data_IF_299607387309
#
_entry.id   IF_299607387309
#
_cell.length_a   1.000
_cell.length_b   1.000
_cell.length_c   1.000
_cell.angle_alpha   90.00
_cell.angle_beta   90.00
_cell.angle_gamma   90.00
#
_symmetry.space_group_name_H-M   'P 1'
#
loop_
_entity.id
_entity.type
_entity.pdbx_description
1 polymer ?
#
# COMPACT_ATOMS: atom_id res chain seq x y z
N UNK A 1 -7.50 -14.37 -9.46
CA UNK A 1 -6.51 -14.41 -9.67
C UNK A 1 -7.04 -14.29 -7.47
N UNK A 2 -6.54 -15.88 -6.84
CA UNK A 2 -7.01 -15.96 -5.70
C UNK A 2 -7.13 -14.83 -4.34
N UNK A 3 -5.77 -14.12 -4.73
CA UNK A 3 -5.48 -13.48 -3.62
C UNK A 3 -6.51 -12.16 -4.07
N UNK A 4 -6.80 -11.78 -5.14
CA UNK A 4 -8.00 -10.45 -5.39
C UNK A 4 -9.23 -11.29 -4.61
N UNK A 5 -9.48 -12.32 -5.11
CA UNK A 5 -10.96 -12.97 -4.08
C UNK A 5 -11.03 -12.84 -2.73
N UNK A 6 -9.30 -13.18 -1.62
CA UNK A 6 -9.13 -13.07 -0.54
C UNK A 6 -9.41 -12.20 0.14
N UNK A 7 -8.41 -10.86 -0.69
CA UNK A 7 -8.41 -9.18 0.12
C UNK A 7 -9.75 -8.77 -0.38
N UNK A 8 -10.24 -8.99 -0.96
CA UNK A 8 -11.98 -8.11 -1.38
C UNK A 8 -12.58 -8.67 -0.40
N UNK A 9 -12.53 -10.15 -0.27
CA UNK A 9 -13.23 -10.82 0.85
C UNK A 9 -13.24 -10.46 2.68
N UNK A 10 -11.90 -10.06 2.92
CA UNK A 10 -11.11 -9.63 4.22
C UNK A 10 -12.04 -8.05 4.14
N UNK A 11 -11.86 -7.43 2.88
CA UNK A 11 -12.46 -5.92 2.87
C UNK A 11 -13.38 -5.49 3.06
N UNK A 12 -14.42 -6.22 3.06
CA UNK A 12 -15.61 -6.48 2.84
C UNK A 12 -16.15 -5.32 1.57
N UNK A 13 -15.43 -5.83 0.40
CA UNK A 13 -15.32 -4.98 -0.81
C UNK A 13 -17.02 -4.81 -1.28
N UNK A 14 -17.59 -3.82 -1.60
CA UNK A 14 -18.76 -3.71 -2.17
C UNK A 14 -19.68 -3.36 -1.27
N UNK A 15 -19.24 -3.31 0.11
CA UNK A 15 -19.69 -2.47 1.46
C UNK A 15 -19.80 -1.38 1.14
N UNK A 16 -20.77 -0.49 1.43
CA UNK A 16 -20.84 0.87 1.71
C UNK A 16 -20.17 1.19 2.56
N UNK A 17 -19.58 2.28 2.31
CA UNK A 17 -18.57 3.26 3.84
C UNK A 17 -19.86 4.59 4.00
N UNK A 18 -19.23 4.59 5.31
CA UNK A 18 -19.43 6.10 5.66
C UNK A 18 -19.26 7.31 4.61
N UNK A 19 -19.79 8.27 4.75
CA UNK A 19 -19.31 9.49 3.70
C UNK A 19 -17.82 9.93 4.13
N UNK A 20 -17.65 10.84 2.81
CA UNK A 20 -15.34 10.73 3.62
C UNK A 20 -14.55 9.34 3.70
N UNK A 21 -15.16 8.24 3.45
CA UNK A 21 -14.39 7.23 3.16
C UNK A 21 -14.79 5.88 2.12
N UNK A 22 -13.83 5.60 2.00
CA UNK A 22 -13.10 4.93 0.26
C UNK A 22 -11.93 3.94 0.29
N UNK A 23 -12.34 2.79 -0.12
CA UNK A 23 -11.27 2.01 -0.81
C UNK A 23 -10.98 1.82 -1.99
N UNK A 24 -9.44 1.42 -2.41
CA UNK A 24 -9.05 1.30 -3.39
C UNK A 24 -8.02 -0.09 -3.14
N UNK A 25 -8.21 -0.73 -4.72
CA UNK A 25 -7.49 -1.89 -4.99
C UNK A 25 -6.24 -2.00 -5.73
N UNK A 26 -5.25 -3.03 -5.51
CA UNK A 26 -4.17 -2.85 -6.69
C UNK A 26 -3.70 -4.45 -6.39
N UNK A 27 -3.41 -4.89 -7.59
CA UNK A 27 -2.22 -6.42 -7.36
C UNK A 27 -1.11 -6.16 -8.07
N UNK A 28 -0.77 -7.22 -7.92
CA UNK A 28 0.65 -7.52 -8.96
C UNK A 28 1.19 -8.99 -8.71
N UNK A 29 2.01 -9.24 -10.15
CA UNK A 29 2.32 -10.69 -9.37
C UNK A 29 3.78 -10.28 -9.67
N UNK A 30 5.15 -10.22 -8.36
CA UNK A 30 6.13 -10.18 -8.03
C UNK A 30 7.31 -11.12 -7.53
N UNK A 31 7.97 -11.51 -8.03
CA UNK A 31 9.04 -12.66 -8.11
C UNK A 31 8.80 -13.71 -7.80
N UNK A 32 7.61 -14.35 -8.80
CA UNK A 32 6.91 -15.72 -8.53
C UNK A 32 5.69 -15.78 -7.24
N UNK A 33 5.44 -14.56 -6.84
CA UNK A 33 4.29 -14.65 -6.02
C UNK A 33 3.53 -13.42 -6.20
N UNK A 34 1.71 -14.00 -6.04
CA UNK A 34 1.09 -12.75 -6.31
C UNK A 34 0.07 -12.48 -5.25
N UNK A 35 0.32 -11.16 -5.57
CA UNK A 35 -0.13 -10.36 -4.07
C UNK A 35 -1.06 -8.85 -4.64
N UNK A 36 -2.48 -8.99 -3.30
CA UNK A 36 -3.43 -8.58 -4.11
C UNK A 36 -3.11 -7.48 -2.37
N UNK A 37 -3.94 -5.93 -2.79
CA UNK A 37 -3.87 -4.91 -1.75
C UNK A 37 -4.97 -4.36 -1.76
N UNK A 38 -5.59 -3.74 -0.47
CA UNK A 38 -6.52 -3.28 -0.48
C UNK A 38 -6.64 -1.89 1.16
N UNK A 39 -6.60 -1.16 0.33
CA UNK A 39 -6.08 0.25 1.21
C UNK A 39 -7.23 0.99 1.36
N UNK A 40 -8.00 1.38 2.83
CA UNK A 40 -9.21 2.40 2.96
C UNK A 40 -8.63 3.49 3.66
N UNK A 41 -8.92 4.55 2.98
CA UNK A 41 -9.02 6.18 3.52
C UNK A 41 -9.85 6.78 3.94
N UNK A 42 -9.87 7.83 5.12
CA UNK A 42 -10.75 8.73 5.37
C UNK A 42 -10.29 10.34 5.13
N UNK A 43 -11.03 11.04 4.55
CA UNK A 43 -10.69 12.43 4.67
C UNK A 43 -11.17 13.22 6.20
N UNK A 44 -10.33 14.10 6.48
CA UNK A 44 -10.07 14.36 7.80
C UNK A 44 -9.69 15.85 7.52
N UNK A 45 -9.94 17.11 8.83
CA UNK A 45 -9.97 18.28 8.59
C UNK A 45 -7.97 18.67 8.66
N UNK A 46 -7.26 17.34 8.93
CA UNK A 46 -5.90 17.73 8.31
C UNK A 46 -5.15 17.03 7.42
N UNK A 47 -6.10 16.47 6.40
CA UNK A 47 -5.63 15.56 5.05
C UNK A 47 -6.25 14.22 5.78
N UNK A 48 -5.88 13.33 4.07
CA UNK A 48 -6.51 12.35 4.10
C UNK A 48 -5.53 10.88 5.12
N UNK A 49 -6.38 10.13 5.59
CA UNK A 49 -5.98 9.37 6.83
C UNK A 49 -5.68 7.78 6.13
N UNK A 50 -4.92 7.06 5.88
CA UNK A 50 -5.02 6.00 5.36
C UNK A 50 -5.07 5.31 7.27
N UNK A 51 -6.52 4.34 6.52
CA UNK A 51 -7.09 4.42 8.24
C UNK A 51 -6.53 2.29 8.64
N UNK A 52 -6.81 1.48 7.18
CA UNK A 52 -6.56 0.29 7.39
C UNK A 52 -6.30 -0.29 5.59
N UNK A 53 -5.54 -1.05 6.26
CA UNK A 53 -4.56 -2.32 4.82
C UNK A 53 -5.21 -3.81 4.79
N UNK A 54 -5.71 -4.00 4.02
CA UNK A 54 -5.44 -5.81 3.80
C UNK A 54 -4.64 -6.11 2.62
N UNK A 55 -3.94 -7.16 3.09
CA UNK A 55 -2.97 -7.84 2.20
C UNK A 55 -3.41 -9.59 2.10
N UNK A 56 -3.54 -9.79 0.61
CA UNK A 56 -3.49 -11.52 0.62
C UNK A 56 -2.25 -11.62 -0.67
N UNK A 57 -1.44 -12.86 0.04
CA UNK A 57 -0.30 -13.10 -0.85
C UNK A 57 -0.16 -14.23 -0.94
N UNK A 58 0.06 -15.04 -2.23
CA UNK A 58 -0.03 -16.50 -2.92
C UNK A 58 1.62 -16.47 -2.77
N UNK A 59 1.92 -17.38 -2.09
CA UNK A 59 3.66 -17.53 -2.26
C UNK A 59 3.89 -18.77 -2.60
N UNK A 60 2.96 -19.93 -2.69
CA UNK A 60 3.36 -21.20 -2.56
C UNK A 60 3.58 -21.91 -1.49
N UNK A 61 4.20 -22.21 -1.01
CA UNK A 61 4.88 -22.83 0.47
C UNK A 61 5.29 -21.75 1.32
N UNK A 62 4.46 -21.83 2.07
CA UNK A 62 4.67 -20.40 3.25
C UNK A 62 5.39 -21.15 4.02
N UNK A 63 6.55 -20.94 4.32
CA UNK A 63 7.91 -21.95 5.72
C UNK A 63 7.51 -21.18 7.15
N UNK A 64 7.34 -19.95 6.75
CA UNK A 64 7.23 -19.60 8.01
C UNK A 64 6.37 -18.32 7.94
N UNK A 65 5.05 -18.46 8.14
CA UNK A 65 3.55 -17.47 7.62
C UNK A 65 3.88 -16.26 8.81
N UNK A 66 4.65 -16.29 9.95
CA UNK A 66 4.40 -15.09 10.77
C UNK A 66 5.68 -13.96 10.05
N UNK A 67 6.68 -14.96 9.93
CA UNK A 67 7.96 -13.90 9.19
C UNK A 67 7.45 -13.00 7.61
N UNK A 68 6.56 -13.60 6.96
CA UNK A 68 5.60 -13.35 5.74
C UNK A 68 5.07 -12.16 6.02
N UNK A 69 4.08 -12.44 7.16
CA UNK A 69 3.18 -11.37 7.46
C UNK A 69 3.65 -10.29 7.57
N UNK A 70 5.24 -10.04 8.54
CA UNK A 70 5.47 -9.03 8.74
C UNK A 70 6.71 -8.25 7.99
N UNK A 71 7.05 -8.96 7.02
CA UNK A 71 7.43 -8.60 5.72
C UNK A 71 6.34 -7.91 4.52
N UNK A 72 5.47 -8.73 4.47
CA UNK A 72 4.08 -8.22 3.73
C UNK A 72 3.67 -6.62 4.15
N UNK A 73 4.07 -6.51 5.64
CA UNK A 73 3.61 -5.02 6.22
C UNK A 73 5.20 -4.43 6.15
N UNK A 74 5.60 -4.78 6.51
CA UNK A 74 6.73 -4.01 6.59
C UNK A 74 7.17 -3.41 4.60
N UNK A 75 6.95 -4.15 3.94
CA UNK A 75 6.76 -3.84 2.24
C UNK A 75 5.89 -3.08 1.86
N UNK A 76 4.50 -3.07 2.42
CA UNK A 76 3.26 -2.08 1.59
C UNK A 76 3.85 -0.74 2.79
N UNK A 77 4.47 -0.39 4.04
CA UNK A 77 4.74 0.96 4.62
C UNK A 77 6.20 1.47 3.79
N UNK A 78 7.08 0.60 3.55
CA UNK A 78 7.70 1.27 2.20
C UNK A 78 7.15 1.50 0.86
N UNK A 79 6.36 0.96 0.30
CA UNK A 79 5.51 1.85 -0.56
C UNK A 79 4.63 2.78 -0.64
N UNK A 80 4.03 2.79 1.08
CA UNK A 80 2.77 3.74 0.90
C UNK A 80 3.45 5.28 1.09
N UNK A 81 5.17 4.96 2.31
CA UNK A 81 6.46 5.59 2.23
C UNK A 81 5.90 6.76 1.22
N UNK A 82 7.21 6.05 -0.10
CA UNK A 82 7.16 6.26 -1.53
C UNK A 82 6.07 6.87 -1.91
N UNK A 83 4.91 6.42 -2.00
CA UNK A 83 3.80 7.10 -2.20
C UNK A 83 3.28 8.36 -1.30
N UNK A 84 3.52 8.67 -0.57
CA UNK A 84 2.83 9.52 -0.02
C UNK A 84 3.60 11.13 -0.16
N UNK A 85 4.87 10.82 0.19
CA UNK A 85 5.76 12.04 0.61
C UNK A 85 7.37 11.85 -0.16
N UNK A 86 7.56 10.81 -0.04
CA UNK A 86 9.07 10.94 -0.47
C UNK A 86 9.49 10.78 -1.89
N UNK A 87 10.37 11.87 -1.79
CA UNK A 87 10.87 12.78 -3.16
C UNK A 87 12.18 13.06 -3.48
N UNK A 88 13.02 12.60 -4.38
CA UNK A 88 14.34 12.73 -4.32
C UNK A 88 14.39 13.75 -5.46
N UNK A 89 15.02 15.04 -5.38
CA UNK A 89 15.31 15.93 -6.68
C UNK A 89 16.57 16.29 -6.35
N UNK A 90 17.08 16.85 -8.02
CA UNK A 90 18.59 17.24 -8.32
C UNK A 90 18.56 18.58 -8.52
N UNK A 91 19.32 19.02 -7.94
CA UNK A 91 20.14 20.45 -8.52
C UNK A 91 21.48 20.76 -8.68
N UNK A 92 22.12 20.89 -9.32
CA UNK A 92 23.71 21.49 -10.04
C UNK A 92 24.35 19.83 -10.24
N UNK A 93 23.29 18.59 -10.42
CA UNK A 93 24.16 17.25 -10.80
C UNK A 93 24.31 16.60 -9.27
N UNK A 94 23.71 17.15 -8.30
CA UNK A 94 23.18 16.48 -7.35
C UNK A 94 22.20 16.39 -6.17
N UNK A 95 21.94 15.28 -5.87
CA UNK A 95 20.89 14.83 -5.02
C UNK A 95 20.55 16.44 -3.55
N UNK A 96 19.22 16.38 -3.86
CA UNK A 96 19.41 17.90 -2.98
C UNK A 96 18.57 17.37 -1.06
N UNK A 97 18.29 16.37 -0.92
CA UNK A 97 17.88 15.56 -0.08
C UNK A 97 18.92 14.92 0.52
N UNK A 98 19.23 15.19 1.56
CA UNK A 98 20.23 14.52 2.75
C UNK A 98 20.37 13.22 3.76
N UNK A 99 18.67 13.61 4.65
CA UNK A 99 18.35 12.56 5.66
C UNK A 99 16.93 12.74 5.59
N UNK A 100 16.47 11.73 7.07
CA UNK A 100 15.10 11.58 7.33
C UNK A 100 14.56 13.24 7.72
N UNK A 101 15.27 13.79 7.65
CA UNK A 101 14.55 15.64 8.26
C UNK A 101 13.71 16.15 6.53
N UNK A 102 14.57 15.87 5.78
CA UNK A 102 14.19 16.36 4.25
C UNK A 102 13.83 15.58 2.97
N UNK A 103 13.63 14.19 3.51
CA UNK A 103 13.23 13.19 2.95
C UNK A 103 12.47 12.24 3.81
N UNK A 104 11.39 13.04 4.51
CA UNK A 104 10.77 12.02 5.53
C UNK A 104 9.91 10.63 5.31
N UNK A 105 10.04 9.29 6.28
CA UNK A 105 9.10 8.11 5.98
C UNK A 105 7.79 8.32 6.50
N UNK A 106 7.16 7.45 6.38
CA UNK A 106 5.65 7.26 7.20
C UNK A 106 6.28 7.22 8.55
N UNK A 107 5.27 7.97 9.54
CA UNK A 107 5.62 7.93 10.49
C UNK A 107 4.51 7.16 11.62
N UNK A 108 4.53 6.74 12.53
CA UNK A 108 3.85 5.76 13.15
C UNK A 108 2.30 5.99 13.20
N UNK A 109 2.13 7.31 13.18
CA UNK A 109 0.95 7.84 13.60
C UNK A 109 0.13 8.03 12.64
N UNK A 110 1.07 7.62 10.97
CA UNK A 110 0.15 7.73 9.49
C UNK A 110 0.03 6.12 9.62
N UNK A 111 1.00 5.43 10.11
CA UNK A 111 0.59 4.00 9.68
C UNK A 111 -0.45 3.45 10.08
N UNK A 112 -1.36 2.50 8.62
CA UNK A 112 -2.57 1.75 9.00
C UNK A 112 -2.47 0.54 9.97
N UNK A 113 -4.12 0.26 10.15
CA UNK A 113 -4.00 -1.13 10.91
C UNK A 113 -3.70 -1.91 9.48
N UNK A 114 -3.27 -3.21 9.37
CA UNK A 114 -2.74 -4.17 8.69
C UNK A 114 -3.99 -5.60 8.61
N UNK A 115 -4.32 -6.12 8.03
CA UNK A 115 -4.64 -7.83 8.10
C UNK A 115 -4.41 -7.96 6.76
N UNK A 116 -2.96 -9.30 7.40
CA UNK A 116 -2.93 -10.43 6.26
C UNK A 116 -3.24 -11.36 6.13
N UNK A 117 -3.56 -11.93 4.62
CA UNK A 117 -3.75 -13.67 4.54
C UNK A 117 -2.57 -13.86 4.15
N UNK A 118 -1.99 -15.29 4.37
CA UNK A 118 -0.49 -16.07 3.05
C UNK A 118 -1.84 -16.79 3.01
N UNK A 119 -1.37 -17.07 1.44
CA UNK A 119 -2.32 -18.26 0.81
C UNK A 119 -1.23 -19.29 0.29
N UNK A 120 -1.20 -20.37 -0.06
CA UNK A 120 -0.52 -21.74 -0.20
C UNK A 120 -1.00 -22.31 -1.91
N UNK A 121 -1.73 -21.57 -2.38
CA UNK A 121 -2.23 -22.32 -3.91
C UNK A 121 -1.23 -22.41 -4.97
N UNK A 122 -0.36 -21.60 -4.81
CA UNK A 122 0.55 -21.52 -5.84
C UNK A 122 1.72 -22.72 -5.73
N UNK A 123 1.81 -23.19 -7.14
CA UNK A 123 2.86 -24.85 -7.33
C UNK A 123 4.22 -24.53 -7.05
N UNK A 124 4.34 -23.20 -6.89
CA UNK A 124 5.88 -22.96 -6.98
C UNK A 124 6.30 -21.87 -5.73
N UNK A 125 6.81 -21.94 -4.92
CA UNK A 125 7.74 -21.43 -3.99
C UNK A 125 8.16 -19.98 -5.07
N UNK A 126 7.61 -18.78 -4.67
CA UNK A 126 8.01 -17.34 -4.68
C UNK A 126 9.02 -16.37 -3.83
N UNK A 127 9.10 -15.34 -4.46
CA UNK A 127 9.81 -14.39 -3.40
C UNK A 127 8.99 -13.68 -2.29
N UNK A 128 9.13 -13.12 -1.34
CA UNK A 128 8.32 -12.66 -0.13
C UNK A 128 8.74 -11.53 -0.38
N UNK A 129 10.18 -10.72 -0.13
CA UNK A 129 10.97 -9.45 0.71
C UNK A 129 10.34 -8.44 -0.14
N UNK A 130 9.77 -8.39 -1.90
CA UNK A 130 9.56 -6.73 -2.15
C UNK A 130 7.84 -7.20 -2.15
N UNK A 131 7.13 -8.16 -2.14
CA UNK A 131 6.26 -8.28 -2.92
C UNK A 131 4.77 -7.11 -2.61
N UNK A 132 5.00 -6.78 -1.45
CA UNK A 132 3.88 -5.83 -0.92
C UNK A 132 3.92 -4.92 -1.26
N UNK A 133 5.56 -3.91 -2.00
CA UNK A 133 5.68 -2.33 -2.27
C UNK A 133 4.72 -2.43 -3.96
N UNK A 134 5.17 -3.23 -4.52
CA UNK A 134 4.28 -2.77 -5.93
C UNK A 134 2.98 -2.29 -5.72
N UNK A 135 2.27 -2.99 -5.45
CA UNK A 135 0.16 -2.69 -5.00
C UNK A 135 0.53 -1.52 -4.43
N UNK A 136 1.21 -1.26 -3.22
CA UNK A 136 0.90 -0.34 -1.85
C UNK A 136 0.82 0.77 -2.89
N UNK A 137 1.15 1.77 -3.48
CA UNK A 137 1.38 2.57 -4.28
C UNK A 137 -0.07 3.71 -5.17
N UNK A 138 -0.35 2.33 -6.12
CA UNK A 138 -1.86 2.31 -6.99
C UNK A 138 -3.24 1.76 -6.19
N UNK A 139 -3.11 0.94 -5.05
CA UNK A 139 -4.27 0.72 -4.34
C UNK A 139 -4.23 2.34 -3.74
N UNK A 140 -3.66 2.94 -3.07
CA UNK A 140 -3.38 4.16 -2.41
C UNK A 140 -3.98 4.78 -3.13
N UNK A 141 -3.46 5.06 -4.36
CA UNK A 141 -4.08 6.46 -5.37
C UNK A 141 -5.37 6.02 -5.96
N UNK A 142 -5.72 4.82 -5.80
CA UNK A 142 -7.26 4.56 -6.05
C UNK A 142 -7.92 4.63 -5.25
N UNK A 143 -7.93 4.61 -4.17
CA UNK A 143 -8.26 4.63 -2.83
C UNK A 143 -9.04 6.45 -2.99
N UNK A 144 -7.71 7.12 -2.76
CA UNK A 144 -7.87 8.85 -3.39
C UNK A 144 -8.47 9.46 -4.50
N UNK A 145 -8.86 8.20 -5.89
CA UNK A 145 -9.00 8.58 -6.38
C UNK A 145 -10.77 8.49 -6.10
N UNK A 146 -11.13 7.48 -5.80
CA UNK A 146 -12.75 6.93 -5.06
C UNK A 146 -13.19 7.70 -4.09
N UNK A 147 -12.09 8.35 -3.35
CA UNK A 147 -12.58 9.16 -2.52
C UNK A 147 -12.97 10.87 -3.10
N UNK A 148 -12.18 11.00 -3.53
CA UNK A 148 -11.92 12.46 -4.39
C UNK A 148 -12.46 13.05 -5.73
N UNK A 149 -12.75 11.62 -6.10
CA UNK A 149 -12.91 11.68 -8.06
C UNK A 149 -11.86 12.21 -8.79
N UNK A 150 -10.62 12.65 -8.08
CA UNK A 150 -9.35 13.45 -8.71
C UNK A 150 -8.00 11.55 -8.71
N UNK A 151 -8.04 11.77 -10.33
CA UNK A 151 -6.89 10.64 -10.97
C UNK A 151 -5.78 11.28 -10.63
N UNK A 152 -5.06 11.40 -9.59
CA UNK A 152 -2.97 11.68 -9.55
C UNK A 152 -2.45 10.25 -10.60
N UNK A 153 -1.68 11.04 -11.13
CA UNK A 153 -0.89 10.51 -11.83
C UNK A 153 0.84 10.80 -11.89
N UNK A 154 1.50 11.27 -10.65
CA UNK A 154 2.59 11.77 -10.24
C UNK A 154 2.63 11.03 -9.29
N UNK A 155 4.01 10.93 -8.47
CA UNK A 155 4.48 10.90 -7.10
C UNK A 155 5.54 11.83 -6.85
N UNK A 156 5.69 11.80 -5.74
CA UNK A 156 4.54 11.18 -4.53
C UNK A 156 3.10 12.18 -4.38
N UNK A 157 2.36 11.47 -3.80
CA UNK A 157 0.98 11.80 -3.89
C UNK A 157 0.33 13.24 -2.78
N UNK A 158 1.52 13.59 -1.95
CA UNK A 158 1.43 14.79 -1.46
C UNK A 158 1.74 16.26 -2.27
N UNK A 159 2.29 15.89 -3.55
CA UNK A 159 2.03 17.11 -4.52
C UNK A 159 0.50 17.41 -5.11
N UNK A 160 -0.61 17.10 -4.72
CA UNK A 160 -1.89 16.53 -5.13
C UNK A 160 -2.93 16.88 -3.94
N UNK A 161 -2.49 16.60 -2.58
CA UNK A 161 -3.35 16.04 -1.36
C UNK A 161 -2.65 16.32 -0.27
N UNK A 162 -3.44 16.55 0.91
CA UNK A 162 -2.76 16.28 2.14
C UNK A 162 -2.36 15.51 3.02
N UNK A 163 -2.30 14.76 3.40
CA UNK A 163 -2.00 13.02 3.93
C UNK A 163 -1.81 13.73 5.75
N UNK A 164 -2.75 13.01 6.37
CA UNK A 164 -3.18 13.87 7.88
C UNK A 164 -2.23 12.39 9.01
#
# INVERSE_FOLDING_TARGET
VKVVEKVAEMANWGEALPAGKAKGIAFSLSFGSWVAEVVQVADTPNGIRIEKMWIAADVGTALDPDIIKAQLTSAAIYGLSAAMSQEITFADGAVEQSNFHDFDAMRIFQCPEFEVAVLENFHKMGGVGEIGTPPAAPALANAIFALTGKRIRSLPLSKEVTFA
#
